data_IF_096252156764
#
_entry.id   IF_096252156764
#
_cell.length_a   1.000
_cell.length_b   1.000
_cell.length_c   1.000
_cell.angle_alpha   90.00
_cell.angle_beta   90.00
_cell.angle_gamma   90.00
#
_symmetry.space_group_name_H-M   'P 1'
#
loop_
_entity.id
_entity.type
_entity.pdbx_description
1 polymer ?
#
# COMPACT_ATOMS: atom_id res chain seq x y z
N UNK A 1 21.05 15.64 -28.46
CA UNK A 1 19.88 14.37 -28.69
C UNK A 1 20.34 12.91 -27.52
N UNK A 2 20.41 12.63 -26.67
CA UNK A 2 20.87 11.21 -26.31
C UNK A 2 19.25 11.12 -25.44
N UNK A 3 18.54 9.74 -26.10
CA UNK A 3 17.51 9.48 -26.40
C UNK A 3 17.86 8.15 -25.57
N UNK A 4 18.50 8.59 -23.72
CA UNK A 4 18.47 7.07 -23.47
C UNK A 4 16.96 6.64 -22.69
N UNK A 5 16.05 6.56 -23.20
CA UNK A 5 14.83 5.99 -22.55
C UNK A 5 15.43 4.78 -21.58
N UNK A 6 15.40 4.68 -20.71
CA UNK A 6 15.84 3.28 -19.63
C UNK A 6 14.83 2.73 -20.21
N UNK A 7 15.33 1.46 -20.98
CA UNK A 7 13.71 0.15 -20.80
C UNK A 7 13.47 0.16 -19.32
N UNK A 8 12.40 -0.04 -19.54
CA UNK A 8 11.95 -0.15 -17.79
C UNK A 8 12.35 -1.70 -17.65
N UNK A 9 12.67 -2.15 -16.13
CA UNK A 9 12.91 -3.25 -15.62
C UNK A 9 11.81 -4.00 -16.09
N UNK A 10 12.76 -5.13 -16.72
CA UNK A 10 11.54 -6.27 -16.95
C UNK A 10 10.60 -6.99 -15.86
N UNK A 11 11.28 -6.50 -14.23
CA UNK A 11 10.71 -6.79 -13.16
C UNK A 11 9.65 -5.90 -12.85
N UNK A 12 9.23 -5.17 -13.34
CA UNK A 12 8.72 -3.90 -13.16
C UNK A 12 6.91 -3.71 -13.55
N UNK A 13 6.57 -4.81 -13.68
CA UNK A 13 5.29 -5.16 -14.01
C UNK A 13 3.80 -4.46 -13.57
N UNK A 14 3.97 -4.02 -12.39
CA UNK A 14 3.26 -2.63 -12.03
C UNK A 14 3.48 -1.74 -12.84
N UNK A 15 4.80 -0.93 -12.71
CA UNK A 15 4.96 0.27 -13.19
C UNK A 15 4.79 0.47 -14.40
N UNK A 16 4.90 -0.92 -15.50
CA UNK A 16 4.62 -0.72 -16.50
C UNK A 16 3.00 -0.92 -16.91
N UNK A 17 2.29 -1.45 -16.25
CA UNK A 17 0.89 -1.13 -16.34
C UNK A 17 0.10 0.04 -16.03
N UNK A 18 0.73 0.82 -15.01
CA UNK A 18 1.04 2.61 -14.72
C UNK A 18 1.05 3.28 -15.72
N UNK A 19 2.12 3.09 -16.58
CA UNK A 19 2.75 3.91 -17.97
C UNK A 19 1.91 3.43 -18.78
N UNK A 20 1.59 2.36 -19.04
CA UNK A 20 0.79 2.31 -20.29
C UNK A 20 -0.62 2.76 -19.96
N UNK A 21 -1.37 2.90 -18.96
CA UNK A 21 -2.66 2.77 -19.02
C UNK A 21 -2.26 4.72 -18.79
N UNK A 22 -1.56 5.46 -18.23
CA UNK A 22 -1.39 7.07 -18.31
C UNK A 22 -1.10 6.94 -19.67
N UNK A 23 -0.53 6.55 -20.56
CA UNK A 23 -0.25 6.78 -21.82
C UNK A 23 -1.84 6.44 -23.12
N UNK A 24 -2.75 5.76 -22.42
CA UNK A 24 -3.79 5.58 -23.02
C UNK A 24 -3.83 4.16 -23.31
N UNK A 25 -2.60 3.82 -23.12
CA UNK A 25 -2.92 1.97 -23.43
C UNK A 25 -3.45 1.07 -23.05
N UNK A 26 -4.15 -0.22 -23.84
CA UNK A 26 -4.89 -1.03 -23.39
C UNK A 26 -3.94 -1.87 -22.59
N UNK A 27 -4.21 -2.46 -21.41
CA UNK A 27 -3.51 -3.66 -20.88
C UNK A 27 -4.43 -4.38 -19.44
N UNK A 28 -3.86 -5.40 -19.34
CA UNK A 28 -4.58 -6.50 -18.09
C UNK A 28 -3.41 -6.95 -17.12
N UNK A 29 -3.95 -6.43 -16.05
CA UNK A 29 -2.78 -6.60 -14.95
C UNK A 29 -3.46 -7.79 -14.67
N UNK A 30 -2.94 -8.67 -13.40
CA UNK A 30 -3.20 -9.98 -12.97
C UNK A 30 -2.25 -10.11 -11.66
N UNK A 31 -3.28 -10.39 -10.52
CA UNK A 31 -2.15 -10.87 -9.96
C UNK A 31 -2.39 -12.51 -9.41
N UNK A 32 -1.29 -12.81 -9.21
CA UNK A 32 -1.06 -14.63 -9.39
C UNK A 32 -0.08 -14.95 -8.09
N UNK A 33 -1.00 -15.76 -7.15
CA UNK A 33 -0.88 -15.93 -5.57
C UNK A 33 0.01 -17.41 -6.09
N UNK A 34 0.96 -18.04 -4.69
CA UNK A 34 1.50 -19.29 -4.80
C UNK A 34 0.96 -20.54 -4.99
N UNK A 35 -0.37 -20.20 -4.60
CA UNK A 35 -1.10 -21.80 -4.94
C UNK A 35 -1.70 -21.86 -6.21
N UNK A 36 -1.07 -20.77 -7.25
CA UNK A 36 -1.90 -21.12 -8.24
C UNK A 36 -3.04 -20.37 -8.99
N UNK A 37 -3.63 -19.78 -7.94
CA UNK A 37 -4.97 -18.32 -8.22
C UNK A 37 -4.43 -17.96 -9.13
N UNK A 38 -5.00 -17.28 -10.28
CA UNK A 38 -4.92 -16.06 -10.91
C UNK A 38 -6.16 -15.36 -11.09
N UNK A 39 -5.82 -14.18 -11.03
CA UNK A 39 -7.16 -13.62 -10.78
C UNK A 39 -7.11 -11.87 -11.20
N UNK A 40 -7.66 -11.27 -11.63
CA UNK A 40 -7.49 -9.57 -12.17
C UNK A 40 -7.45 -8.52 -11.06
N UNK A 41 -6.69 -8.14 -11.14
CA UNK A 41 -6.37 -7.18 -10.24
C UNK A 41 -7.26 -6.01 -10.28
N UNK A 42 -8.36 -6.01 -10.33
CA UNK A 42 -8.93 -4.25 -10.54
C UNK A 42 -8.51 -3.76 -11.91
N UNK A 43 -7.46 -4.17 -12.31
CA UNK A 43 -7.28 -2.95 -13.41
C UNK A 43 -5.98 -1.61 -13.39
N UNK A 44 -5.35 -0.93 -13.64
CA UNK A 44 -4.27 -0.01 -13.40
C UNK A 44 -5.22 0.92 -13.11
N UNK A 45 -6.79 1.77 -13.87
CA UNK A 45 -7.76 2.29 -14.09
C UNK A 45 -7.66 2.94 -11.87
N UNK A 46 -8.09 1.49 -11.39
CA UNK A 46 -7.69 1.71 -9.89
C UNK A 46 -7.25 3.09 -9.34
N UNK A 47 -5.54 2.94 -9.83
CA UNK A 47 -4.53 4.16 -9.43
C UNK A 47 -4.76 5.73 -9.44
N UNK A 48 -5.47 5.62 -10.64
CA UNK A 48 -5.93 6.84 -11.36
C UNK A 48 -7.42 7.39 -10.54
N UNK A 49 -8.30 6.73 -9.75
CA UNK A 49 -9.62 7.31 -9.80
C UNK A 49 -9.09 8.66 -8.86
N UNK A 50 -10.41 9.21 -8.63
CA UNK A 50 -10.14 10.90 -7.83
C UNK A 50 -11.19 10.38 -6.51
N UNK A 51 -10.49 11.60 -5.75
CA UNK A 51 -11.75 11.27 -4.42
C UNK A 51 -13.05 11.14 -4.48
N UNK A 52 -13.79 11.64 -5.63
CA UNK A 52 -15.14 11.52 -5.39
C UNK A 52 -15.43 10.30 -5.75
N UNK A 53 -14.66 9.40 -6.29
CA UNK A 53 -15.10 8.08 -6.92
C UNK A 53 -14.18 7.13 -5.26
N UNK A 54 -14.00 7.39 -4.57
CA UNK A 54 -13.61 7.07 -2.79
C UNK A 54 -14.68 6.65 -1.91
N UNK A 55 -14.96 5.78 -1.67
CA UNK A 55 -15.60 5.28 -0.34
C UNK A 55 -15.68 6.18 1.17
N UNK A 56 -16.70 6.36 1.55
CA UNK A 56 -16.79 7.00 2.71
C UNK A 56 -15.76 6.53 4.18
N UNK A 57 -15.33 5.42 4.10
CA UNK A 57 -14.00 5.13 4.85
C UNK A 57 -13.15 5.47 4.70
N UNK A 58 -12.65 6.16 3.67
CA UNK A 58 -11.30 6.18 3.11
C UNK A 58 -11.46 8.23 3.16
N UNK A 59 -12.59 8.45 3.18
CA UNK A 59 -12.43 10.33 3.41
C UNK A 59 -12.76 10.05 4.93
N UNK A 60 -13.39 9.42 5.44
CA UNK A 60 -13.01 9.31 7.31
C UNK A 60 -12.29 9.22 8.04
N UNK A 61 -10.71 8.47 7.14
CA UNK A 61 -9.89 8.30 7.73
C UNK A 61 -8.68 9.40 7.26
N UNK A 62 -9.05 9.79 6.01
CA UNK A 62 -8.17 10.88 5.55
C UNK A 62 -8.65 12.29 5.92
N UNK A 63 -9.58 12.27 6.85
CA UNK A 63 -9.88 13.48 7.96
C UNK A 63 -8.90 13.91 8.91
N UNK A 64 -7.94 12.75 9.05
CA UNK A 64 -7.20 12.77 10.44
C UNK A 64 -5.71 13.26 9.97
N UNK A 65 -5.75 13.45 8.40
CA UNK A 65 -4.33 13.94 7.97
C UNK A 65 -3.97 15.34 8.17
N UNK A 66 -2.30 15.45 9.39
CA UNK A 66 -2.18 16.88 9.34
C UNK A 66 -0.34 16.41 9.07
N UNK A 67 0.33 17.58 9.28
CA UNK A 67 1.48 18.14 8.80
C UNK A 67 2.06 17.68 7.57
N UNK A 68 3.30 17.29 7.35
CA UNK A 68 3.68 16.55 6.35
C UNK A 68 3.50 15.09 6.47
N UNK A 69 3.19 14.63 5.46
CA UNK A 69 2.86 13.26 5.28
C UNK A 69 3.99 12.24 4.22
N UNK A 70 3.73 11.16 4.54
CA UNK A 70 4.29 10.29 4.33
C UNK A 70 3.85 9.35 3.47
N UNK A 71 3.61 8.95 2.02
CA UNK A 71 2.66 8.08 0.98
C UNK A 71 3.52 6.64 0.42
N UNK A 72 3.32 5.91 1.27
CA UNK A 72 3.31 4.37 0.96
C UNK A 72 3.42 3.92 0.44
N UNK A 73 3.85 3.30 -0.88
CA UNK A 73 2.88 2.88 -1.97
C UNK A 73 2.51 3.45 -2.95
N UNK A 74 2.96 4.64 -3.54
CA UNK A 74 1.91 5.31 -3.60
C UNK A 74 1.45 5.47 -4.74
N UNK A 75 1.82 4.69 -6.04
CA UNK A 75 1.67 4.44 -7.05
C UNK A 75 1.35 5.09 -8.12
N UNK A 76 0.45 5.70 -8.93
CA UNK A 76 0.31 6.77 -9.66
C UNK A 76 -0.07 7.85 -8.92
N UNK A 77 0.29 8.09 -7.71
CA UNK A 77 0.08 9.52 -7.15
C UNK A 77 -1.37 9.62 -6.26
N UNK A 78 -2.24 9.04 -6.51
CA UNK A 78 -3.73 9.66 -6.26
C UNK A 78 -4.08 10.01 -4.83
N UNK A 79 -3.07 9.72 -4.20
CA UNK A 79 -3.58 9.68 -2.56
C UNK A 79 -2.50 11.11 -2.48
N UNK A 80 -1.35 11.13 -2.57
CA UNK A 80 -0.18 11.83 -2.53
C UNK A 80 -0.97 13.26 -3.17
N UNK A 81 -1.34 12.89 -4.41
CA UNK A 81 -1.95 14.56 -4.99
C UNK A 81 -3.04 15.15 -4.68
N UNK A 82 -4.13 14.43 -3.39
CA UNK A 82 -5.35 14.16 -2.76
C UNK A 82 -4.68 15.41 -1.81
N UNK A 83 -3.75 14.92 -0.69
CA UNK A 83 -3.33 15.25 0.19
C UNK A 83 -2.63 16.82 0.14
N UNK A 84 -1.63 16.92 -1.10
CA UNK A 84 -0.67 18.22 -2.01
C UNK A 84 -1.93 19.37 -1.89
N UNK A 85 -3.72 18.91 -2.53
CA UNK A 85 -4.57 19.71 -3.02
C UNK A 85 -5.28 20.05 -1.55
N UNK A 86 -5.48 19.30 -0.76
CA UNK A 86 -5.40 19.66 0.49
C UNK A 86 -4.52 20.48 1.29
N UNK A 87 -3.15 20.42 0.71
CA UNK A 87 -2.41 21.83 1.68
C UNK A 87 -1.51 21.15 2.36
N UNK A 88 -1.09 19.95 2.49
CA UNK A 88 -0.23 19.25 3.33
C UNK A 88 1.16 19.15 2.01
N UNK A 89 2.31 19.12 2.66
CA UNK A 89 3.66 18.51 2.25
C UNK A 89 3.96 17.02 1.73
N UNK A 90 4.27 16.90 0.62
CA UNK A 90 3.90 15.23 0.80
C UNK A 90 4.89 15.03 0.11
N UNK A 91 5.18 13.47 0.36
CA UNK A 91 6.22 12.44 0.42
C UNK A 91 6.14 11.23 -0.21
N UNK A 92 6.06 10.74 -1.84
CA UNK A 92 5.27 9.39 -1.99
C UNK A 92 6.68 8.54 -2.35
N UNK A 93 6.30 7.86 -1.95
CA UNK A 93 7.38 6.27 -2.28
C UNK A 93 6.89 5.14 -2.28
N UNK A 94 7.42 4.44 -3.67
CA UNK A 94 7.33 3.37 -4.36
C UNK A 94 8.02 2.52 -4.67
N UNK A 95 8.01 1.03 -4.71
CA UNK A 95 9.37 0.45 -5.16
C UNK A 95 9.68 -0.10 -6.61
N UNK A 96 8.42 0.45 -7.54
CA UNK A 96 8.40 0.52 -8.77
C UNK A 96 9.16 1.96 -9.36
N UNK A 97 9.95 1.60 -10.25
CA UNK A 97 10.80 2.91 -11.20
C UNK A 97 9.11 3.29 -11.86
N UNK A 98 8.48 2.83 -12.49
CA UNK A 98 7.79 3.19 -13.39
C UNK A 98 6.52 4.06 -12.99
N UNK A 99 5.81 3.79 -11.78
CA UNK A 99 4.91 4.35 -10.75
C UNK A 99 5.38 5.41 -10.09
N UNK A 100 6.77 5.57 -10.14
CA UNK A 100 7.53 6.91 -9.47
C UNK A 100 7.79 7.89 -10.53
N UNK A 101 7.66 7.61 -11.71
CA UNK A 101 7.92 8.34 -12.94
C UNK A 101 6.62 9.23 -13.29
N UNK A 102 5.27 7.92 -13.37
CA UNK A 102 4.21 8.49 -13.63
C UNK A 102 3.40 9.63 -12.63
N UNK A 103 3.86 9.14 -11.21
CA UNK A 103 3.13 9.99 -10.51
C UNK A 103 4.38 11.62 -10.04
N UNK A 104 5.45 11.53 -10.66
CA UNK A 104 5.68 12.52 -10.87
C UNK A 104 5.64 13.42 -12.12
N UNK A 105 5.24 12.69 -13.38
CA UNK A 105 4.57 13.33 -14.18
C UNK A 105 3.31 14.02 -13.93
N UNK A 106 2.60 13.37 -13.16
CA UNK A 106 0.78 13.60 -12.62
C UNK A 106 1.20 15.09 -11.83
N UNK A 107 2.31 14.81 -11.45
CA UNK A 107 2.72 16.83 -10.24
C UNK A 107 2.91 16.04 -8.76
N UNK A 108 2.99 14.80 -8.41
CA UNK A 108 3.53 14.99 -7.01
C UNK A 108 4.88 15.32 -7.05
N UNK A 109 4.97 16.56 -5.82
CA UNK A 109 6.44 17.17 -5.89
C UNK A 109 6.97 16.45 -5.57
N UNK A 110 7.28 15.48 -4.34
CA UNK A 110 8.46 14.61 -3.76
C UNK A 110 8.04 13.41 -4.21
N UNK A 111 8.92 12.53 -5.07
CA UNK A 111 8.39 10.92 -5.07
C UNK A 111 9.77 10.17 -5.27
N UNK A 112 10.23 9.42 -4.48
CA UNK A 112 11.17 8.82 -4.32
C UNK A 112 10.92 6.84 -4.36
N UNK A 113 12.06 5.89 -5.17
CA UNK A 113 11.57 5.13 -5.42
C UNK A 113 12.48 4.66 -3.61
N UNK A 114 11.70 3.76 -2.95
CA UNK A 114 12.38 3.27 -2.03
C UNK A 114 11.04 2.19 -1.16
N UNK A 115 11.94 1.37 -0.74
CA UNK A 115 10.85 0.14 -0.48
C UNK A 115 10.42 0.53 1.19
N UNK A 116 9.15 0.35 1.43
CA UNK A 116 9.16 0.45 3.08
C UNK A 116 10.16 -0.17 3.99
N UNK A 117 10.46 -0.83 3.55
CA UNK A 117 11.67 -1.42 4.94
C UNK A 117 12.84 -0.42 4.99
N UNK A 118 13.26 0.16 4.19
CA UNK A 118 14.34 1.12 4.17
C UNK A 118 13.52 2.38 4.15
N UNK A 119 12.88 2.94 5.02
CA UNK A 119 12.39 3.97 5.41
C UNK A 119 13.10 4.45 6.57
N UNK A 120 13.67 3.61 7.59
CA UNK A 120 14.39 4.26 8.47
C UNK A 120 15.57 4.55 8.40
N UNK A 121 16.02 4.53 6.83
CA UNK A 121 17.45 5.12 6.13
C UNK A 121 17.13 5.62 5.18
N UNK A 122 16.49 6.08 4.53
CA UNK A 122 15.90 7.17 3.67
C UNK A 122 15.69 8.36 4.04
N UNK A 123 14.91 8.24 5.43
CA UNK A 123 14.52 9.75 5.86
C UNK A 123 15.00 9.78 7.69
N UNK A 124 15.30 10.89 8.04
CA UNK A 124 15.44 11.81 9.34
C UNK A 124 14.74 11.01 10.25
N UNK A 125 14.82 11.11 11.44
CA UNK A 125 14.10 10.82 12.38
C UNK A 125 13.00 12.15 12.88
N UNK A 126 11.90 12.56 13.10
CA UNK A 126 10.94 12.90 13.42
C UNK A 126 10.09 14.35 12.12
N UNK A 127 10.62 12.86 11.14
CA UNK A 127 10.21 13.55 9.85
C UNK A 127 8.61 13.98 9.17
N UNK A 128 8.21 12.97 9.53
CA UNK A 128 6.40 12.88 9.34
C UNK A 128 5.64 12.84 10.39
N UNK A 129 4.15 13.51 10.02
CA UNK A 129 3.16 14.15 11.18
C UNK A 129 1.97 12.65 10.36
N UNK A 130 1.77 12.45 9.36
CA UNK A 130 1.34 11.58 8.80
C UNK A 130 1.61 10.18 8.21
N UNK A 131 1.58 9.31 8.00
CA UNK A 131 1.79 8.36 7.38
C UNK A 131 0.66 7.52 6.63
N UNK A 132 0.43 7.28 5.24
CA UNK A 132 -0.58 6.95 4.81
C UNK A 132 0.18 5.51 3.67
N UNK A 133 -1.06 4.71 4.23
CA UNK A 133 -0.93 2.93 3.46
C UNK A 133 -2.40 2.78 3.04
N UNK A 134 -2.61 3.62 2.10
CA UNK A 134 -4.10 3.24 1.57
C UNK A 134 -4.01 2.59 0.24
N UNK A 135 -5.28 1.80 -0.17
CA UNK A 135 -4.79 1.07 -1.00
C UNK A 135 -4.85 -0.56 -0.97
N UNK A 136 -5.12 -0.88 0.48
CA UNK A 136 -4.67 -1.97 1.38
C UNK A 136 -3.24 -2.17 1.47
N UNK A 137 -2.46 -0.62 1.69
CA UNK A 137 -1.14 -1.00 1.40
C UNK A 137 -0.42 -1.17 3.18
N UNK A 138 -1.51 -1.11 3.87
CA UNK A 138 -0.87 -2.23 5.26
C UNK A 138 -0.65 -3.42 4.96
N UNK A 139 -0.71 -3.99 3.85
CA UNK A 139 -0.20 -5.30 3.30
C UNK A 139 0.65 -5.38 2.92
N UNK A 140 1.80 -4.16 2.73
CA UNK A 140 2.92 -3.66 2.27
C UNK A 140 4.26 -3.96 3.68
N UNK A 141 3.55 -3.87 4.69
CA UNK A 141 4.43 -4.75 5.88
C UNK A 141 4.87 -6.57 5.87
N UNK A 142 4.60 -7.13 5.14
CA UNK A 142 4.70 -8.47 4.56
C UNK A 142 4.37 -9.02 5.06
N UNK A 143 3.95 -9.81 6.38
CA UNK A 143 3.94 -10.79 6.78
C UNK A 143 3.83 -10.45 8.53
N UNK A 144 3.06 -11.33 9.25
CA UNK A 144 3.26 -10.67 11.17
C UNK A 144 4.22 -10.43 11.20
N UNK A 145 5.09 -11.67 11.07
CA UNK A 145 6.80 -11.56 11.87
C UNK A 145 7.75 -10.47 10.86
N UNK A 146 7.34 -9.99 9.94
CA UNK A 146 7.90 -8.48 9.37
C UNK A 146 7.33 -7.54 10.17
N UNK A 147 6.54 -7.56 10.29
CA UNK A 147 5.46 -6.08 10.19
C UNK A 147 6.09 -5.36 11.35
N UNK A 148 6.22 -6.06 12.80
CA UNK A 148 6.60 -4.89 14.04
C UNK A 148 8.23 -4.36 13.66
N UNK A 149 8.81 -4.61 12.61
CA UNK A 149 9.97 -4.16 12.01
C UNK A 149 9.64 -3.07 11.27
N UNK A 150 8.74 -3.38 10.65
CA UNK A 150 8.66 -2.17 8.99
C UNK A 150 7.66 -1.16 10.03
N UNK A 151 6.92 -1.19 10.98
CA UNK A 151 6.12 -0.09 11.96
C UNK A 151 7.12 0.33 12.96
N UNK A 152 8.26 -0.27 13.61
CA UNK A 152 9.36 0.59 14.36
C UNK A 152 9.79 1.35 13.55
N UNK A 153 10.38 0.87 12.36
CA UNK A 153 11.27 2.03 11.23
C UNK A 153 10.09 2.93 10.97
N UNK A 154 8.76 3.28 10.39
CA UNK A 154 7.63 4.25 10.68
C UNK A 154 7.78 4.81 11.82
N UNK A 155 7.80 4.16 13.24
CA UNK A 155 7.65 5.06 14.58
C UNK A 155 9.45 5.88 14.15
N UNK A 156 10.26 5.44 13.84
CA UNK A 156 11.64 6.34 14.05
C UNK A 156 11.24 7.71 13.56
N UNK A 157 10.95 7.53 11.92
CA UNK A 157 10.73 8.96 10.92
C UNK A 157 9.62 9.63 11.18
N UNK A 158 8.59 9.07 12.10
CA UNK A 158 7.48 9.85 12.56
C UNK A 158 7.07 10.92 13.80
N UNK A 159 7.11 11.95 13.74
CA UNK A 159 6.68 12.68 15.37
C UNK A 159 5.94 11.97 16.60
N UNK A 160 6.12 12.28 17.49
CA UNK A 160 5.17 12.03 19.10
C UNK A 160 3.58 11.41 18.38
N UNK A 161 3.33 12.98 18.36
CA UNK A 161 1.85 12.57 18.02
C UNK A 161 1.35 12.37 16.59
N UNK A 162 2.59 11.43 15.57
CA UNK A 162 1.78 10.90 14.30
C UNK A 162 0.65 9.98 14.24
N UNK A 163 0.20 9.94 12.89
CA UNK A 163 -0.69 8.81 13.02
C UNK A 163 -0.25 8.24 11.74
N UNK A 164 -0.74 6.56 11.47
CA UNK A 164 -0.78 6.02 10.29
C UNK A 164 -2.04 6.06 9.86
N UNK A 165 -2.28 5.87 8.90
CA UNK A 165 -4.10 5.64 8.19
C UNK A 165 -3.77 4.67 7.56
N UNK A 166 -4.12 3.13 7.87
CA UNK A 166 -3.27 2.23 7.13
C UNK A 166 -5.02 1.55 6.51
N UNK A 167 -5.21 1.10 5.19
CA UNK A 167 -6.29 0.75 4.68
C UNK A 167 -5.77 -0.71 4.23
N UNK A 168 -6.37 -1.33 4.62
CA UNK A 168 -6.38 -3.31 4.75
C UNK A 168 -7.90 -3.74 4.84
N UNK A 169 -7.89 -5.25 4.47
CA UNK A 169 -9.70 -5.70 4.55
C UNK A 169 -9.60 -6.92 5.49
N UNK A 170 -10.82 -7.15 5.58
CA UNK A 170 -11.10 -8.18 6.95
C UNK A 170 -11.74 -9.40 5.90
N UNK A 171 -11.26 -10.00 5.76
CA UNK A 171 -10.52 -11.58 5.41
C UNK A 171 -11.94 -12.14 5.76
N UNK A 172 -12.73 -12.34 6.66
CA UNK A 172 -13.79 -12.87 7.33
C UNK A 172 -15.21 -12.27 6.80
N UNK A 173 -15.07 -11.46 6.11
CA UNK A 173 -16.81 -10.86 5.09
C UNK A 173 -16.36 -11.17 3.85
N UNK A 174 -17.23 -11.73 3.52
CA UNK A 174 -17.40 -12.10 2.02
C UNK A 174 -16.26 -13.29 1.25
N UNK A 175 -15.98 -14.22 1.70
CA UNK A 175 -14.83 -15.12 1.52
C UNK A 175 -15.43 -16.29 0.20
N UNK A 176 -15.18 -16.32 -0.74
CA UNK A 176 -15.39 -17.01 -1.92
C UNK A 176 -14.45 -18.31 -1.52
N UNK A 177 -15.15 -19.68 -2.05
CA UNK A 177 -14.60 -20.77 -1.85
C UNK A 177 -12.77 -21.24 -1.69
N UNK A 178 -12.60 -20.41 -2.97
CA UNK A 178 -11.22 -20.82 -3.11
C UNK A 178 -9.97 -19.91 -2.61
N UNK A 179 -10.63 -18.33 -1.50
CA UNK A 179 -9.80 -18.18 -0.86
C UNK A 179 -9.66 -18.42 0.60
N UNK A 180 -10.92 -19.59 1.10
CA UNK A 180 -11.17 -20.19 1.93
C UNK A 180 -10.22 -21.46 2.51
N UNK A 181 -10.01 -22.22 1.42
CA UNK A 181 -8.98 -23.41 0.90
C UNK A 181 -7.40 -22.54 1.13
N UNK A 182 -7.12 -21.55 0.67
CA UNK A 182 -5.81 -21.15 0.88
C UNK A 182 -5.52 -20.39 2.19
N UNK A 183 -6.85 -19.76 2.82
CA UNK A 183 -6.79 -19.48 4.43
C UNK A 183 -6.64 -20.84 5.28
N UNK A 184 -6.95 -21.94 4.74
CA UNK A 184 -6.75 -22.75 5.96
C UNK A 184 -5.32 -23.37 5.86
N UNK A 185 -5.09 -23.70 4.40
CA UNK A 185 -3.43 -23.56 4.27
C UNK A 185 -2.82 -22.99 4.88
N UNK A 186 -2.84 -21.30 5.09
CA UNK A 186 -2.32 -21.03 5.82
C UNK A 186 -2.09 -20.75 7.50
N UNK A 187 -3.18 -21.31 7.84
CA UNK A 187 -3.84 -21.62 9.32
C UNK A 187 -2.84 -22.77 10.14
N UNK A 188 -3.23 -24.09 8.99
CA UNK A 188 -2.11 -25.13 8.96
C UNK A 188 -0.88 -25.15 8.80
N UNK A 189 0.03 -23.94 8.40
CA UNK A 189 1.38 -23.60 8.72
C UNK A 189 1.88 -22.90 9.60
N UNK A 190 0.88 -22.22 10.23
CA UNK A 190 0.91 -21.20 11.51
C UNK A 190 0.82 -19.64 11.18
N UNK A 191 0.36 -19.33 10.07
CA UNK A 191 0.38 -17.96 9.55
C UNK A 191 -0.94 -17.47 9.19
N UNK A 192 -0.88 -16.07 9.50
CA UNK A 192 -2.23 -15.60 9.54
C UNK A 192 -3.46 -15.84 8.20
N UNK A 193 -4.05 -16.10 8.16
CA UNK A 193 -4.80 -16.44 6.75
C UNK A 193 -5.13 -15.21 5.90
N UNK A 194 -4.69 -14.15 5.96
CA UNK A 194 -4.75 -13.55 5.11
C UNK A 194 -3.27 -13.04 4.59
N UNK A 195 -2.34 -13.93 4.82
CA UNK A 195 -1.18 -13.69 4.94
C UNK A 195 -0.73 -14.51 2.80
N UNK A 196 -0.58 -13.34 2.12
CA UNK A 196 -0.20 -13.69 1.08
C UNK A 196 0.93 -13.80 0.33
N UNK A 197 1.45 -14.63 -0.55
CA UNK A 197 2.36 -14.74 -1.54
C UNK A 197 1.81 -14.60 -2.59
N UNK A 198 2.02 -13.10 -3.77
CA UNK A 198 1.89 -13.16 -4.24
C UNK A 198 3.07 -12.11 -5.56
N UNK A 199 2.73 -12.33 -6.95
CA UNK A 199 3.54 -11.19 -8.05
C UNK A 199 2.13 -10.57 -8.70
N UNK A 200 2.52 -9.45 -9.17
CA UNK A 200 1.63 -8.74 -10.37
C UNK A 200 2.40 -9.49 -11.88
N UNK A 201 1.92 -9.48 -12.56
CA UNK A 201 1.53 -9.77 -14.31
C UNK A 201 1.12 -8.58 -14.83
N UNK A 202 1.97 -8.48 -15.84
CA UNK A 202 1.72 -7.52 -17.06
C UNK A 202 2.43 -7.30 -18.41
N UNK A 203 1.37 -8.06 -19.25
CA UNK A 203 1.93 -8.13 -20.65
C UNK A 203 2.60 -9.39 -20.79
N UNK A 204 4.23 -9.47 -21.05
CA UNK A 204 5.17 -9.91 -20.80
C UNK A 204 5.76 -9.93 -19.42
N UNK A 205 5.56 -8.97 -18.80
CA UNK A 205 6.61 -8.76 -17.52
C UNK A 205 5.60 -9.12 -16.21
N UNK A 206 6.68 -9.48 -15.24
CA UNK A 206 6.32 -9.81 -13.60
C UNK A 206 6.87 -9.47 -12.40
N UNK A 207 6.55 -8.99 -11.57
CA UNK A 207 6.98 -8.60 -10.55
C UNK A 207 7.63 -9.84 -10.38
N UNK A 208 8.90 -9.66 -9.24
CA UNK A 208 9.49 -11.00 -8.26
C UNK A 208 7.89 -11.33 -7.31
N UNK A 209 8.47 -12.58 -6.86
CA UNK A 209 7.16 -12.90 -5.71
C UNK A 209 7.60 -12.22 -4.51
N UNK A 210 6.43 -11.32 -3.83
CA UNK A 210 6.73 -10.70 -2.45
C UNK A 210 5.51 -10.87 -1.41
N UNK A 211 5.76 -10.84 -0.19
CA UNK A 211 4.62 -11.26 1.06
C UNK A 211 3.52 -9.90 1.25
N UNK A 212 2.23 -10.07 0.99
CA UNK A 212 1.43 -9.34 1.01
C UNK A 212 -0.03 -9.54 2.39
N UNK A 213 -0.25 -8.51 3.44
CA UNK A 213 -0.79 -8.95 4.22
C UNK A 213 -2.66 -8.32 4.59
N UNK A 214 -2.92 -9.23 4.07
CA UNK A 214 -4.33 -8.56 4.51
C UNK A 214 -4.76 -8.88 5.66
N UNK A 215 -4.99 -7.96 7.15
CA UNK A 215 -5.27 -8.44 8.33
C UNK A 215 -6.71 -7.74 8.34
N UNK A 216 -7.49 -8.23 8.99
CA UNK A 216 -8.65 -8.55 9.95
C UNK A 216 -8.63 -7.13 11.28
N UNK A 217 -9.08 -6.21 11.17
CA UNK A 217 -8.88 -5.64 12.45
C UNK A 217 -8.58 -5.86 13.59
N UNK A 218 -8.98 -6.95 14.18
CA UNK A 218 -8.59 -8.00 14.91
C UNK A 218 -7.14 -8.83 15.20
N UNK A 219 -6.94 -9.09 13.85
CA UNK A 219 -5.32 -9.26 13.62
C UNK A 219 -4.48 -8.03 13.24
N UNK A 220 -4.84 -7.27 13.31
CA UNK A 220 -4.36 -5.98 13.32
C UNK A 220 -3.74 -5.71 14.79
N UNK A 221 -4.70 -5.08 15.62
CA UNK A 221 -4.09 -5.49 17.13
C UNK A 221 -3.10 -5.87 17.59
N UNK A 222 -3.47 -7.62 17.48
CA UNK A 222 -2.35 -8.73 17.37
C UNK A 222 -0.81 -7.69 17.02
N UNK A 223 -0.81 -7.58 15.58
CA UNK A 223 0.47 -7.04 15.16
C UNK A 223 0.86 -5.94 15.80
N UNK A 224 -0.03 -5.08 16.31
CA UNK A 224 0.18 -3.64 16.57
C UNK A 224 0.98 -3.97 18.10
N UNK A 225 0.32 -4.83 18.64
CA UNK A 225 1.04 -4.93 20.33
C UNK A 225 2.23 -5.51 20.37
N UNK A 226 2.76 -5.55 19.49
CA UNK A 226 4.43 -5.97 19.72
C UNK A 226 4.57 -4.18 19.27
N UNK A 227 4.32 -3.18 18.97
CA UNK A 227 4.68 -2.35 18.80
C UNK A 227 4.35 -1.26 19.33
N UNK A 228 4.79 0.27 19.15
CA UNK A 228 4.32 1.31 20.01
C UNK A 228 3.10 2.02 19.33
N UNK A 229 2.49 1.29 18.52
CA UNK A 229 1.24 1.89 17.81
C UNK A 229 0.20 1.17 17.95
N UNK A 230 -1.10 1.76 18.16
CA UNK A 230 -2.24 1.00 18.49
C UNK A 230 -3.51 1.92 17.75
N UNK A 231 -4.58 0.78 17.67
CA UNK A 231 -5.62 1.04 16.66
C UNK A 231 -6.62 2.48 17.18
N UNK A 232 -6.76 3.67 17.17
CA UNK A 232 -7.77 4.38 17.61
C UNK A 232 -9.01 4.34 17.22
N UNK A 233 -9.12 4.34 16.08
CA UNK A 233 -10.09 4.26 14.89
C UNK A 233 -10.16 3.26 14.29
N UNK A 234 -11.28 2.74 13.25
CA UNK A 234 -11.97 2.13 12.36
C UNK A 234 -12.69 2.32 11.60
N UNK A 235 -12.92 2.44 10.20
CA UNK A 235 -13.96 2.91 9.36
C UNK A 235 -13.88 2.05 8.08
N UNK A 236 -15.09 1.01 7.93
CA UNK A 236 -15.23 -0.15 7.41
C UNK A 236 -16.56 0.42 6.20
N UNK A 237 -15.54 0.15 4.97
CA UNK A 237 -15.97 -0.20 3.87
C UNK A 237 -17.03 -1.29 3.30
N UNK A 238 -17.10 -1.42 1.89
CA UNK A 238 -17.53 -2.28 1.19
C UNK A 238 -16.91 -3.88 0.81
N UNK A 239 -17.41 -4.85 1.18
CA UNK A 239 -16.39 -5.69 1.11
C UNK A 239 -14.96 -6.34 1.88
N UNK A 240 -15.18 -6.03 3.22
CA UNK A 240 -14.68 -6.41 4.05
C UNK A 240 -13.46 -5.45 3.97
N UNK A 241 -13.16 -4.33 2.96
CA UNK A 241 -12.43 -3.30 3.00
C UNK A 241 -12.64 -2.25 3.98
N UNK A 242 -11.01 -1.51 5.22
CA UNK A 242 -11.54 -0.72 6.14
C UNK A 242 -10.45 0.30 6.33
N UNK A 243 -10.69 1.59 6.82
CA UNK A 243 -9.54 1.93 7.32
C UNK A 243 -9.42 1.91 8.65
N UNK A 244 -7.89 2.00 9.07
CA UNK A 244 -7.62 2.03 10.64
C UNK A 244 -6.63 3.71 10.59
N UNK A 245 -7.04 4.10 12.14
CA UNK A 245 -6.08 5.25 11.87
C UNK A 245 -5.40 4.74 13.33
N UNK A 246 -4.06 4.48 13.15
CA UNK A 246 -2.54 4.24 14.19
C UNK A 246 -2.61 5.52 15.08
N UNK A 247 -2.41 5.56 16.22
CA UNK A 247 -1.65 6.31 17.15
C UNK A 247 -0.65 5.68 17.96
N UNK A 248 0.53 6.39 18.06
CA UNK A 248 1.49 6.19 19.25
C UNK A 248 1.18 6.18 20.65
N UNK A 249 1.30 5.19 21.11
CA UNK A 249 1.04 5.15 22.84
C UNK A 249 2.06 5.91 23.02
N UNK A 250 1.26 6.78 24.50
CA UNK A 250 1.76 7.38 25.13
C UNK A 250 2.47 7.34 26.60
#
# INVERSE_FOLDING_TARGET
>A
MDDTAEVPDEGDAYGKAIRDYYEDEEGFEIVERDDGLIAPSGGPEMYFSEADDWGEHLHAGLDYLQGRVLDIGCGAGRHALYAQEQGHDVVGIDVSAGAVEVSRERGVADVRQCDVADVGEAFDSDAFETVLMLGNNFGLVGTADTAPEVLDALATVTTEDARIIAESRDIYENIDEYHRSYHEYNRERGRLPGALRIRTRYKTHSTEWFDYLLAAPEEMDEILAETIWTRAETYRGEGGQYVAVLEKER
#
